data_IF_619940784821
#
_entry.id   IF_619940784821
#
_cell.length_a   1.000
_cell.length_b   1.000
_cell.length_c   1.000
_cell.angle_alpha   90.00
_cell.angle_beta   90.00
_cell.angle_gamma   90.00
#
_symmetry.space_group_name_H-M   'P 1'
#
loop_
_entity.id
_entity.type
_entity.pdbx_description
1 polymer ?
#
# COMPACT_ATOMS: atom_id res chain seq x y z
N UNK A 1 7.77 -8.65 20.93
CA UNK A 1 9.04 -9.64 20.63
C UNK A 1 10.03 -8.15 20.60
N UNK A 2 11.27 -8.41 21.39
CA UNK A 2 12.09 -7.13 21.37
C UNK A 2 13.24 -7.25 20.04
N UNK A 3 12.97 -8.49 19.39
CA UNK A 3 13.93 -8.66 18.02
C UNK A 3 12.83 -8.16 17.06
N UNK A 4 11.67 -8.23 16.78
CA UNK A 4 10.80 -7.63 15.77
C UNK A 4 10.24 -6.29 15.80
N UNK A 5 11.18 -5.36 14.46
CA UNK A 5 10.31 -4.27 14.03
C UNK A 5 9.00 -4.36 13.68
N UNK A 6 7.82 -4.14 14.09
CA UNK A 6 6.44 -4.18 13.60
C UNK A 6 6.22 -2.81 13.43
N UNK A 7 5.12 -2.83 12.12
CA UNK A 7 4.20 -1.34 11.81
C UNK A 7 3.13 -1.93 11.24
N UNK A 8 1.95 -1.12 11.36
CA UNK A 8 0.68 -1.02 10.60
C UNK A 8 0.36 0.08 10.22
N UNK A 9 0.05 -0.37 9.11
CA UNK A 9 -0.44 0.56 8.31
C UNK A 9 -2.20 0.55 7.50
N UNK A 10 -3.07 0.92 8.06
CA UNK A 10 -4.38 1.08 8.31
C UNK A 10 -5.25 1.32 7.02
N UNK A 11 -6.16 0.49 6.52
CA UNK A 11 -6.21 0.56 4.96
C UNK A 11 -7.23 1.93 4.92
N UNK A 12 -7.98 2.83 5.90
CA UNK A 12 -8.93 3.49 5.55
C UNK A 12 -9.06 4.48 6.84
N UNK A 13 -9.42 5.53 6.55
CA UNK A 13 -9.85 6.54 8.17
C UNK A 13 -10.94 5.80 8.70
N UNK A 14 -11.65 4.97 8.17
CA UNK A 14 -13.15 4.73 8.90
C UNK A 14 -12.38 3.82 9.51
N UNK A 15 -11.87 2.53 9.22
CA UNK A 15 -11.31 1.37 9.65
C UNK A 15 -10.22 2.18 10.99
N UNK A 16 -9.53 3.27 10.68
CA UNK A 16 -8.25 3.41 11.55
C UNK A 16 -9.42 4.28 13.05
N UNK A 17 -10.30 5.19 12.51
CA UNK A 17 -11.32 5.81 13.63
C UNK A 17 -11.88 4.39 14.56
N UNK A 18 -12.44 3.44 13.69
CA UNK A 18 -13.07 2.33 14.24
C UNK A 18 -12.38 1.50 15.67
N UNK A 19 -11.16 1.15 15.03
CA UNK A 19 -9.98 0.59 15.70
C UNK A 19 -9.61 1.69 16.85
N UNK A 20 -9.47 2.88 17.07
CA UNK A 20 -9.02 3.96 17.83
C UNK A 20 -10.78 3.82 19.22
N UNK A 21 -11.99 3.83 18.22
CA UNK A 21 -12.73 3.89 19.51
C UNK A 21 -13.27 2.12 20.19
N UNK A 22 -12.94 1.48 19.33
CA UNK A 22 -12.70 -0.11 19.87
C UNK A 22 -11.30 -0.17 20.98
N UNK A 23 -10.69 0.80 21.39
CA UNK A 23 -9.08 0.63 21.90
C UNK A 23 -8.44 -0.43 21.32
N UNK A 24 -8.22 -0.94 20.18
CA UNK A 24 -7.34 -1.56 19.53
C UNK A 24 -6.02 -0.73 19.22
N UNK A 25 -6.19 0.43 18.69
CA UNK A 25 -4.96 1.54 18.47
C UNK A 25 -4.26 1.62 19.63
N UNK A 26 -4.65 1.87 20.86
CA UNK A 26 -3.97 1.72 22.01
C UNK A 26 -3.42 0.66 22.52
N UNK A 27 -3.62 -0.40 22.22
CA UNK A 27 -3.47 -2.03 22.62
C UNK A 27 -1.83 -2.46 21.37
N UNK A 28 -2.04 -1.65 20.54
CA UNK A 28 -0.82 -2.05 19.22
C UNK A 28 0.22 -1.27 19.61
N UNK A 29 -0.02 0.42 19.97
CA UNK A 29 1.04 0.87 20.69
C UNK A 29 1.55 0.89 21.71
N UNK A 30 0.71 0.00 22.41
CA UNK A 30 1.08 -0.57 23.87
C UNK A 30 2.24 -1.90 23.83
N UNK A 31 1.64 -2.50 22.53
CA UNK A 31 2.38 -3.82 22.05
C UNK A 31 4.08 -3.33 21.63
N UNK A 32 4.27 -2.06 21.39
CA UNK A 32 5.60 -1.57 20.58
C UNK A 32 5.11 -1.34 19.04
N UNK A 33 4.43 -1.50 18.57
CA UNK A 33 3.85 -1.22 17.21
C UNK A 33 3.48 -0.20 16.13
N UNK A 34 4.28 0.39 15.57
CA UNK A 34 4.39 2.05 14.80
C UNK A 34 3.12 1.96 14.39
N UNK A 35 2.18 2.25 14.15
CA UNK A 35 0.80 3.03 13.28
C UNK A 35 1.51 4.05 12.29
N UNK A 36 1.07 3.85 10.94
CA UNK A 36 1.86 4.20 9.58
C UNK A 36 0.31 5.04 9.24
N UNK A 37 0.40 6.14 8.57
CA UNK A 37 0.38 7.09 7.54
C UNK A 37 -0.63 6.09 6.79
N UNK A 38 -2.68 6.34 6.33
CA UNK A 38 -3.21 5.78 5.75
C UNK A 38 -2.21 5.49 3.87
N UNK A 39 -1.88 5.06 4.01
CA UNK A 39 -0.91 5.04 2.70
C UNK A 39 -0.48 3.57 2.15
N UNK A 40 0.02 3.32 0.57
CA UNK A 40 0.79 2.10 0.72
C UNK A 40 2.03 2.22 1.24
N UNK A 41 2.66 3.01 1.74
CA UNK A 41 3.91 3.06 2.40
C UNK A 41 4.43 1.69 2.79
N UNK A 42 5.03 0.71 3.51
CA UNK A 42 5.84 -0.26 3.79
C UNK A 42 5.83 -1.06 2.27
N UNK A 43 4.36 -1.41 1.00
CA UNK A 43 4.27 -2.00 0.75
C UNK A 43 5.30 -1.62 -0.61
N UNK A 44 5.43 0.12 -0.80
CA UNK A 44 6.61 0.07 -2.06
C UNK A 44 7.57 1.12 -1.00
N UNK A 45 8.29 0.22 0.26
CA UNK A 45 9.41 0.99 0.69
C UNK A 45 9.60 2.25 1.46
N UNK A 46 8.21 2.80 1.64
CA UNK A 46 8.23 3.99 2.03
C UNK A 46 7.95 3.93 4.60
N UNK A 47 7.88 4.44 4.76
CA UNK A 47 8.35 4.59 6.25
C UNK A 47 9.24 3.20 6.57
N UNK A 48 9.18 2.52 6.19
CA UNK A 48 9.83 0.68 7.06
C UNK A 48 10.36 -0.06 5.56
N UNK A 49 11.42 -0.68 5.65
CA UNK A 49 12.54 -0.89 4.69
C UNK A 49 13.20 -1.94 5.69
N UNK A 50 13.26 -3.31 5.35
CA UNK A 50 13.89 -4.36 5.72
C UNK A 50 15.61 -4.31 5.78
N UNK A 51 16.25 -4.50 6.62
CA UNK A 51 17.54 -4.55 5.95
C UNK A 51 18.53 -5.45 5.44
N UNK A 52 19.46 -5.33 4.73
CA UNK A 52 20.16 -6.20 3.64
C UNK A 52 20.15 -7.83 4.44
N UNK A 53 19.72 -8.78 3.62
CA UNK A 53 19.49 -9.88 4.14
C UNK A 53 18.58 -9.92 5.15
N UNK A 54 17.75 -9.38 5.21
CA UNK A 54 16.79 -9.14 6.87
C UNK A 54 15.30 -10.09 6.31
N UNK A 55 14.85 -10.87 6.82
CA UNK A 55 13.57 -10.95 6.84
C UNK A 55 12.75 -10.32 7.30
N UNK A 56 11.53 -10.16 6.02
CA UNK A 56 10.26 -9.63 6.84
C UNK A 56 8.91 -10.51 6.46
N UNK A 57 8.11 -10.11 6.95
CA UNK A 57 6.64 -11.06 6.81
C UNK A 57 5.95 -9.40 6.98
N UNK A 58 4.92 -9.79 5.68
CA UNK A 58 3.86 -8.95 4.71
C UNK A 58 2.60 -9.35 4.75
N UNK A 59 1.83 -8.57 5.06
CA UNK A 59 0.10 -8.51 4.64
C UNK A 59 -0.21 -8.17 3.33
N UNK A 60 0.41 -7.39 2.34
CA UNK A 60 0.25 -6.44 1.44
C UNK A 60 0.59 -7.21 0.43
N UNK A 61 -0.63 -7.46 -0.23
CA UNK A 61 -0.60 -9.00 -1.61
C UNK A 61 0.72 -8.42 -2.88
N UNK A 62 1.07 -7.26 -2.76
CA UNK A 62 2.20 -7.20 -4.10
C UNK A 62 3.77 -7.71 -3.42
N UNK A 63 4.13 -8.68 -4.12
CA UNK A 63 5.56 -9.01 -3.78
C UNK A 63 6.31 -9.37 -4.82
N UNK A 64 8.22 -8.87 -4.99
CA UNK A 64 8.95 -9.08 -6.08
C UNK A 64 10.35 -8.63 -5.31
N UNK A 65 11.09 -9.02 -6.20
CA UNK A 65 12.51 -8.63 -5.68
C UNK A 65 12.81 -7.35 -6.03
N UNK A 66 12.97 -6.64 -4.59
CA UNK A 66 13.41 -5.30 -4.55
C UNK A 66 12.02 -4.23 -4.43
N UNK A 67 11.03 -5.06 -4.02
CA UNK A 67 9.68 -4.18 -3.53
C UNK A 67 9.77 -3.32 -2.41
N UNK A 68 10.14 -4.16 -1.62
CA UNK A 68 10.20 -3.41 -0.27
C UNK A 68 11.64 -2.72 0.03
N UNK A 69 11.94 -1.90 -1.05
CA UNK A 69 13.54 -1.53 -1.40
C UNK A 69 14.64 -2.22 -1.08
N UNK A 70 14.91 -2.81 -0.48
CA UNK A 70 15.84 -3.76 -0.21
C UNK A 70 15.98 -5.10 -1.39
N UNK A 71 16.58 -4.99 -2.17
CA UNK A 71 16.88 -6.31 -3.55
C UNK A 71 17.35 -8.23 -3.15
N UNK A 72 17.94 -7.68 -1.46
CA UNK A 72 18.88 -8.88 -1.20
C UNK A 72 18.17 -9.14 0.36
N UNK A 73 16.92 -8.37 1.10
CA UNK A 73 15.74 -8.66 1.66
C UNK A 73 15.36 -10.14 1.40
N UNK A 74 14.33 -11.07 2.17
CA UNK A 74 13.51 -12.31 2.50
C UNK A 74 12.29 -11.60 2.50
N UNK A 75 11.86 -11.43 1.72
CA UNK A 75 10.18 -10.88 2.12
C UNK A 75 9.15 -12.30 1.73
N UNK A 76 8.00 -12.28 2.60
CA UNK A 76 7.53 -13.39 2.58
C UNK A 76 6.20 -12.85 3.20
N UNK A 77 4.99 -13.44 2.35
CA UNK A 77 3.50 -12.91 2.01
C UNK A 77 2.87 -13.62 3.31
N UNK A 78 2.03 -13.29 4.25
CA UNK A 78 1.17 -13.85 4.99
C UNK A 78 -0.28 -13.45 5.61
N UNK A 79 -0.99 -14.33 6.20
CA UNK A 79 -2.26 -13.58 6.57
C UNK A 79 -1.75 -12.86 7.37
N UNK A 80 -2.80 -11.70 8.19
CA UNK A 80 -3.03 -11.04 9.33
C UNK A 80 -2.34 -11.44 10.48
N UNK A 81 -3.13 -12.71 10.75
CA UNK A 81 -3.34 -13.43 12.00
C UNK A 81 -1.66 -14.05 11.66
N UNK A 82 -0.99 -14.56 11.34
CA UNK A 82 0.57 -14.95 10.84
C UNK A 82 1.09 -14.09 11.30
N UNK A 83 1.54 -12.98 10.52
CA UNK A 83 1.74 -11.37 10.71
C UNK A 83 2.08 -11.29 12.54
N UNK A 84 1.06 -11.42 13.27
CA UNK A 84 0.50 -10.99 14.59
C UNK A 84 1.35 -12.09 15.13
N UNK A 85 1.14 -13.37 14.86
CA UNK A 85 1.70 -14.39 15.50
C UNK A 85 3.13 -14.29 15.87
N UNK A 86 3.72 -13.71 14.31
CA UNK A 86 5.27 -13.79 13.97
C UNK A 86 5.64 -12.89 14.49
N UNK A 87 5.25 -11.83 14.88
CA UNK A 87 5.25 -10.51 15.71
C UNK A 87 5.81 -10.78 17.46
N UNK A 88 4.87 -11.66 17.17
CA UNK A 88 4.33 -12.21 19.44
C UNK A 88 5.70 -13.21 19.27
N UNK A 89 6.37 -14.26 18.29
CA UNK A 89 6.75 -15.24 19.08
C UNK A 89 8.17 -14.68 18.38
N UNK A 90 8.40 -13.59 17.21
CA UNK A 90 9.92 -13.64 17.06
C UNK A 90 10.32 -14.53 16.03
N UNK A 91 9.78 -15.31 15.72
CA UNK A 91 10.04 -16.34 14.23
C UNK A 91 8.66 -16.99 13.76
N UNK A 92 8.68 -17.07 12.39
CA UNK A 92 7.75 -17.59 11.95
C UNK A 92 6.76 -18.40 12.48
N UNK A 93 5.63 -17.94 13.01
CA UNK A 93 4.36 -19.00 13.53
C UNK A 93 3.42 -18.41 12.09
N UNK A 94 1.99 -19.13 12.98
CA UNK A 94 1.13 -19.08 12.61
C UNK A 94 0.02 -18.92 13.71
N UNK A 95 -1.19 -18.18 13.53
CA UNK A 95 -2.19 -18.39 14.24
C UNK A 95 -2.43 -19.86 15.65
N UNK A 96 -2.63 -20.66 14.49
CA UNK A 96 -2.92 -21.76 15.43
C UNK A 96 -1.58 -22.29 16.65
N UNK A 97 -0.01 -21.62 16.51
CA UNK A 97 0.81 -22.28 17.20
C UNK A 97 0.88 -21.13 18.60
N UNK A 98 -0.25 -20.23 18.69
CA UNK A 98 -0.57 -19.00 19.73
C UNK A 98 -1.76 -19.60 20.02
N UNK A 99 -2.72 -19.74 19.49
CA UNK A 99 -3.92 -20.20 19.94
C UNK A 99 -4.30 -22.02 20.14
N UNK A 100 -3.20 -22.59 19.56
CA UNK A 100 -3.86 -23.91 19.76
C UNK A 100 -5.30 -24.19 19.81
N UNK A 101 -6.23 -25.15 20.70
CA UNK A 101 -7.57 -25.48 19.98
C UNK A 101 -8.75 -23.97 20.58
N UNK A 102 -8.03 -22.72 20.52
CA UNK A 102 -8.82 -22.05 20.68
C UNK A 102 -8.63 -21.29 18.72
N UNK A 103 -8.06 -21.42 18.43
CA UNK A 103 -8.55 -21.07 16.62
C UNK A 103 -9.47 -20.78 16.42
N UNK A 104 -10.63 -21.67 16.51
CA UNK A 104 -12.11 -21.07 15.75
C UNK A 104 -12.55 -19.32 16.29
N UNK A 105 -11.79 -19.36 17.34
CA UNK A 105 -12.27 -17.80 17.59
C UNK A 105 -11.80 -16.68 16.49
N UNK A 106 -10.91 -17.26 15.42
CA UNK A 106 -10.55 -16.01 14.48
C UNK A 106 -11.75 -16.46 13.54
N UNK A 107 -12.70 -17.47 13.64
CA UNK A 107 -13.58 -17.42 12.68
C UNK A 107 -15.13 -16.96 12.99
N UNK A 108 -15.12 -16.18 14.35
CA UNK A 108 -16.11 -15.19 14.92
C UNK A 108 -15.65 -13.73 14.68
N UNK A 109 -15.67 -13.30 13.14
CA UNK A 109 -15.59 -12.01 12.64
C UNK A 109 -16.61 -11.14 12.92
N UNK A 110 -16.94 -10.17 13.89
CA UNK A 110 -17.93 -9.38 14.31
C UNK A 110 -17.77 -8.17 13.24
N UNK A 111 -18.43 -8.42 11.97
CA UNK A 111 -18.67 -7.02 11.59
C UNK A 111 -19.41 -6.24 12.15
N UNK A 112 -19.11 -4.63 12.18
CA UNK A 112 -19.89 -3.63 12.60
C UNK A 112 -21.15 -3.62 11.72
N UNK A 113 -22.41 -3.39 12.38
CA UNK A 113 -23.52 -3.71 12.03
C UNK A 113 -23.79 -1.99 10.75
N UNK A 114 -23.30 -1.07 11.65
CA UNK A 114 -23.60 0.02 11.06
C UNK A 114 -21.97 0.59 10.80
N UNK A 115 -21.40 1.49 9.76
CA UNK A 115 -20.27 2.32 9.46
C UNK A 115 -20.27 3.65 9.43
N UNK A 116 -20.00 4.55 9.89
CA UNK A 116 -19.82 5.71 9.67
C UNK A 116 -19.87 6.17 8.52
N UNK A 117 -20.21 6.71 7.79
CA UNK A 117 -20.07 7.49 6.39
C UNK A 117 -19.59 8.87 6.54
N UNK A 118 -18.16 9.25 6.19
CA UNK A 118 -17.87 10.89 6.69
C UNK A 118 -16.99 11.18 5.07
N UNK A 119 -17.76 11.96 4.15
CA UNK A 119 -17.56 12.35 3.16
C UNK A 119 -16.67 14.11 3.43
N UNK A 120 -16.90 14.58 4.27
CA UNK A 120 -15.81 15.80 4.51
C UNK A 120 -15.07 16.02 3.87
N UNK A 121 -14.11 15.21 3.50
CA UNK A 121 -12.87 15.15 2.32
C UNK A 121 -13.14 14.76 1.20
N UNK A 122 -13.88 15.40 0.79
CA UNK A 122 -14.70 14.45 -0.52
C UNK A 122 -14.83 15.77 -1.58
N UNK A 123 -13.83 16.31 -2.28
CA UNK A 123 -13.88 17.92 -3.12
C UNK A 123 -15.12 17.06 -4.40
N UNK A 124 -15.71 18.02 -4.12
CA UNK A 124 -16.91 17.98 -5.31
C UNK A 124 -16.11 18.19 -6.47
N UNK A 125 -16.56 17.83 -7.87
CA UNK A 125 -15.94 18.58 -8.88
C UNK A 125 -16.79 19.90 -8.99
N UNK A 126 -16.17 20.66 -9.52
CA UNK A 126 -16.41 22.52 -10.26
C UNK A 126 -17.52 21.83 -11.16
N UNK A 127 -18.43 23.21 -11.23
CA UNK A 127 -19.37 23.53 -12.67
C UNK A 127 -18.27 23.53 -13.60
N UNK A 128 -18.96 22.60 -14.75
CA UNK A 128 -17.81 22.96 -16.18
C UNK A 128 -16.97 24.27 -16.32
N UNK A 129 -17.93 25.19 -16.69
CA UNK A 129 -18.05 26.72 -16.58
C UNK A 129 -16.56 27.35 -15.43
N UNK A 130 -16.81 26.95 -14.29
CA UNK A 130 -15.95 27.18 -13.40
C UNK A 130 -14.89 26.49 -13.40
N UNK A 131 -14.98 25.09 -13.66
CA UNK A 131 -13.43 24.30 -13.78
C UNK A 131 -12.53 24.69 -15.15
N UNK A 132 -13.46 24.82 -16.02
CA UNK A 132 -12.34 25.92 -16.99
C UNK A 132 -11.69 26.83 -17.23
N UNK A 133 -11.66 27.31 -15.95
CA UNK A 133 -10.89 28.37 -15.26
C UNK A 133 -10.17 28.32 -14.20
N UNK A 134 -9.97 26.94 -13.82
CA UNK A 134 -9.29 26.67 -12.77
C UNK A 134 -7.22 26.04 -13.71
N UNK A 135 -6.76 27.30 -12.84
CA UNK A 135 -5.22 27.14 -13.30
C UNK A 135 -4.54 25.94 -12.80
N UNK A 136 -3.81 25.45 -13.02
CA UNK A 136 -3.20 24.14 -12.64
C UNK A 136 -1.78 24.62 -12.47
N UNK A 137 -1.72 24.60 -11.05
CA UNK A 137 -0.59 25.29 -10.43
C UNK A 137 0.42 23.90 -10.06
N UNK A 138 1.66 23.80 -10.81
CA UNK A 138 2.61 22.78 -10.64
C UNK A 138 3.68 22.78 -9.90
N UNK A 139 4.30 22.21 -8.77
CA UNK A 139 5.75 22.47 -8.50
C UNK A 139 6.54 22.82 -9.63
N UNK A 140 7.77 23.55 -9.24
CA UNK A 140 9.42 23.91 -10.15
C UNK A 140 9.71 22.73 -10.75
N UNK A 141 9.68 21.71 -10.37
CA UNK A 141 10.40 20.67 -10.67
C UNK A 141 9.66 19.54 -11.28
N UNK A 142 8.13 19.53 -11.82
CA UNK A 142 7.36 19.39 -12.55
C UNK A 142 6.98 19.86 -14.06
N UNK A 143 7.61 19.16 -14.97
CA UNK A 143 7.17 19.14 -16.31
C UNK A 143 5.73 19.35 -16.49
N UNK A 144 5.48 19.83 -17.77
CA UNK A 144 4.56 19.87 -18.49
C UNK A 144 4.62 18.40 -19.32
N UNK A 145 3.52 17.31 -19.38
CA UNK A 145 3.06 16.68 -20.09
C UNK A 145 2.33 17.54 -21.29
N UNK A 146 3.09 16.55 -22.54
CA UNK A 146 2.28 17.28 -24.03
C UNK A 146 0.84 17.14 -23.76
N UNK A 147 0.24 17.81 -23.66
CA UNK A 147 -1.28 17.57 -24.19
C UNK A 147 -1.83 16.71 -25.79
N UNK A 148 -2.09 15.13 -25.09
CA UNK A 148 -2.68 15.05 -26.79
C UNK A 148 -3.11 15.56 -27.20
N UNK A 149 -3.72 15.26 -28.50
CA UNK A 149 -4.40 15.44 -29.38
C UNK A 149 -5.91 14.83 -28.91
N UNK A 150 -7.36 14.80 -29.15
CA UNK A 150 -8.38 14.26 -28.99
C UNK A 150 -8.39 12.90 -29.87
N UNK A 151 -8.00 11.43 -29.08
CA UNK A 151 -8.20 10.77 -29.71
C UNK A 151 -9.30 10.52 -30.75
N UNK A 152 -9.20 9.97 -32.13
CA UNK A 152 -9.87 9.89 -33.25
C UNK A 152 -10.31 8.13 -32.80
N UNK A 153 -12.11 8.84 -33.76
CA UNK A 153 -12.51 7.26 -33.57
C UNK A 153 -11.80 6.15 -34.10
N UNK A 154 -11.41 6.22 -35.08
CA UNK A 154 -10.35 5.10 -35.74
C UNK A 154 -9.38 5.90 -35.85
N UNK A 155 -8.40 4.54 -35.56
CA UNK A 155 -7.33 4.71 -35.44
C UNK A 155 -6.19 3.95 -36.53
N UNK A 156 -5.65 4.13 -37.29
CA UNK A 156 -5.17 3.22 -38.47
C UNK A 156 -3.46 3.63 -37.98
N UNK A 157 -2.70 2.64 -37.34
CA UNK A 157 -1.57 2.88 -37.40
C UNK A 157 -0.21 1.67 -37.26
N UNK A 158 0.87 1.61 -37.76
CA UNK A 158 1.35 0.52 -38.03
C UNK A 158 1.74 0.19 -36.16
N UNK A 159 2.40 -1.14 -36.30
CA UNK A 159 2.82 -1.87 -35.03
C UNK A 159 3.99 -2.00 -34.80
N UNK A 160 4.67 -0.73 -34.36
CA UNK A 160 6.05 -0.37 -33.79
C UNK A 160 6.53 -1.78 -32.88
N UNK A 161 5.80 -1.80 -31.66
CA UNK A 161 6.84 -3.05 -30.91
C UNK A 161 5.81 -4.22 -31.19
N UNK A 162 6.00 -5.17 -31.08
CA UNK A 162 5.50 -6.55 -30.62
C UNK A 162 6.00 -7.20 -29.35
N UNK A 163 5.31 -7.24 -28.04
CA UNK A 163 5.70 -7.98 -26.50
C UNK A 163 5.93 -9.30 -27.16
N UNK A 164 6.11 -10.14 -26.57
CA UNK A 164 6.15 -11.44 -25.62
C UNK A 164 4.92 -11.82 -24.77
N UNK A 165 5.05 -12.70 -24.33
CA UNK A 165 4.31 -13.33 -22.82
C UNK A 165 4.17 -12.77 -21.33
N UNK A 166 3.28 -12.62 -21.14
CA UNK A 166 3.80 -12.12 -19.57
C UNK A 166 3.68 -10.59 -19.17
N UNK A 167 3.75 -9.46 -20.43
CA UNK A 167 4.05 -8.05 -19.95
C UNK A 167 3.39 -7.62 -18.87
N UNK A 168 3.81 -7.31 -17.95
CA UNK A 168 3.36 -6.50 -16.78
C UNK A 168 3.22 -4.80 -17.17
N UNK A 169 2.85 -4.12 -16.41
CA UNK A 169 3.25 -2.47 -16.45
C UNK A 169 4.59 -2.04 -15.84
N UNK A 170 4.94 -2.67 -15.22
CA UNK A 170 6.97 -2.56 -14.58
C UNK A 170 7.42 -2.84 -16.11
N UNK A 171 7.30 -3.68 -17.19
CA UNK A 171 7.54 -3.37 -18.30
C UNK A 171 7.81 -1.83 -18.82
N UNK A 172 6.41 -1.17 -18.71
CA UNK A 172 6.50 0.00 -19.26
C UNK A 172 6.93 1.48 -18.07
N UNK A 173 6.40 1.16 -16.77
CA UNK A 173 6.72 1.84 -15.95
C UNK A 173 7.28 0.69 -14.89
N UNK A 174 8.62 0.45 -14.48
CA UNK A 174 9.02 -0.18 -13.10
C UNK A 174 8.84 0.40 -12.25
N UNK A 175 8.51 -0.42 -11.35
CA UNK A 175 7.88 -0.44 -9.69
C UNK A 175 8.42 -0.35 -8.54
N UNK A 176 10.16 -0.23 -9.19
CA UNK A 176 11.19 -0.85 -7.42
C UNK A 176 10.96 0.50 -7.19
N UNK A 177 12.00 0.25 -6.02
CA UNK A 177 11.97 1.78 -5.02
C UNK A 177 12.81 2.77 -5.59
N UNK A 178 13.97 2.55 -6.60
CA UNK A 178 14.75 3.12 -7.38
C UNK A 178 13.69 4.24 -8.12
N UNK A 179 12.57 4.06 -8.70
CA UNK A 179 12.16 5.05 -9.89
C UNK A 179 11.19 5.26 -9.07
N UNK A 180 10.81 5.20 -7.41
CA UNK A 180 9.44 5.75 -6.67
C UNK A 180 9.77 7.14 -6.63
N UNK A 181 10.84 7.82 -6.73
CA UNK A 181 10.65 9.47 -6.49
C UNK A 181 10.48 9.84 -8.05
N UNK A 182 10.73 9.05 -9.19
CA UNK A 182 10.51 9.78 -10.44
C UNK A 182 8.44 9.48 -10.81
N UNK A 183 8.06 9.23 -10.27
CA UNK A 183 6.61 8.29 -10.87
C UNK A 183 5.53 9.60 -10.85
N UNK A 184 5.94 11.08 -9.81
CA UNK A 184 5.20 12.33 -9.99
C UNK A 184 5.57 12.90 -11.19
N UNK A 185 6.78 12.55 -12.05
CA UNK A 185 7.35 13.15 -12.90
C UNK A 185 7.43 12.22 -13.97
N UNK A 186 6.54 12.10 -14.76
CA UNK A 186 6.46 10.84 -15.86
C UNK A 186 7.58 11.33 -17.04
N UNK A 187 7.21 12.93 -16.98
CA UNK A 187 8.77 13.12 -18.44
C UNK A 187 9.90 13.00 -18.27
N UNK A 188 10.51 12.70 -17.30
CA UNK A 188 11.53 12.50 -16.52
C UNK A 188 11.67 11.46 -17.19
#
# INVERSE_FOLDING_TARGET
NDNVSCTCAIASRQTYKALMEDGYLGMLMDAGVRILEIACGPCCAIGQTPATEGIAVRTSNRNFKGRAGNPNAKIYLVSPESAAATAIMGTFASAADILGDQIDILAEVHEKEEYEINDNLIIKPLPEEEAKKVEIVRGPNIKFLPVPEVPVQHLKVPVSLKGGDNISTDDITPASAEFSSMRSNIPL
#
